data_IF_508829624929
#
_entry.id   IF_508829624929
#
_cell.length_a   1.000
_cell.length_b   1.000
_cell.length_c   1.000
_cell.angle_alpha   90.00
_cell.angle_beta   90.00
_cell.angle_gamma   90.00
#
_symmetry.space_group_name_H-M   'P 1'
#
loop_
_entity.id
_entity.type
_entity.pdbx_description
1 polymer ?
#
# COMPACT_ATOMS: atom_id res chain seq x y z
N UNK A 1 -1.65 -3.32 5.52
CA UNK A 1 -1.70 -2.24 4.51
C UNK A 1 -0.39 -2.18 3.88
N UNK A 2 -0.15 -2.11 3.07
CA UNK A 2 1.11 -2.22 1.51
C UNK A 2 1.27 -1.05 1.04
N UNK A 3 2.37 -0.64 1.07
CA UNK A 3 2.88 0.18 0.05
C UNK A 3 2.37 1.65 1.07
N UNK A 4 2.23 2.25 -0.05
CA UNK A 4 1.19 3.77 0.21
C UNK A 4 0.21 3.48 1.70
N UNK A 5 -0.44 2.31 1.68
CA UNK A 5 -1.43 1.74 2.59
C UNK A 5 -0.37 1.24 4.14
N UNK A 6 0.91 1.11 4.41
CA UNK A 6 1.53 1.17 5.26
C UNK A 6 1.81 2.05 6.05
N UNK A 7 1.58 3.13 5.12
CA UNK A 7 1.74 4.67 6.01
C UNK A 7 0.40 5.35 6.45
N UNK A 8 -0.85 4.96 6.01
CA UNK A 8 -1.87 4.94 6.45
C UNK A 8 -2.14 4.18 7.56
N UNK A 9 -2.00 3.05 7.89
CA UNK A 9 -2.03 1.78 8.90
C UNK A 9 -1.06 2.04 9.87
N UNK A 10 0.26 2.43 9.60
CA UNK A 10 0.96 3.10 10.58
C UNK A 10 1.04 3.99 11.42
N UNK A 11 0.48 5.18 10.38
CA UNK A 11 -0.43 6.54 11.60
C UNK A 11 -1.77 5.99 12.13
N UNK A 12 -2.60 5.35 11.77
CA UNK A 12 -4.14 5.02 12.31
C UNK A 12 -3.57 4.22 14.01
N UNK A 13 -2.73 3.30 13.87
CA UNK A 13 -2.02 2.22 14.44
C UNK A 13 -1.36 2.93 16.03
N UNK A 14 -0.90 4.44 15.12
CA UNK A 14 -0.31 5.41 16.36
C UNK A 14 -1.48 6.92 16.57
N UNK A 15 -2.51 6.56 16.84
CA UNK A 15 -3.55 7.22 16.76
C UNK A 15 -3.97 8.75 16.11
N UNK A 16 -3.31 8.93 15.11
CA UNK A 16 -2.86 9.86 14.24
C UNK A 16 -4.43 9.72 13.31
N UNK A 17 -5.23 11.00 13.18
CA UNK A 17 -5.94 11.34 12.43
C UNK A 17 -6.26 11.10 11.10
N UNK A 18 -7.45 10.66 10.48
CA UNK A 18 -7.57 10.36 8.79
C UNK A 18 -7.09 12.07 8.35
N UNK A 19 -7.16 12.99 8.75
CA UNK A 19 -6.92 14.12 8.06
C UNK A 19 -5.70 14.30 8.40
N UNK A 20 -4.87 14.13 9.54
CA UNK A 20 -3.42 14.68 9.63
C UNK A 20 -2.34 13.38 8.31
N UNK A 21 -3.06 12.30 8.11
CA UNK A 21 -2.66 11.51 7.24
C UNK A 21 -2.33 11.81 5.55
N UNK A 22 -3.78 12.39 5.74
CA UNK A 22 -4.42 13.32 3.86
C UNK A 22 -3.61 14.45 4.39
N UNK A 23 -3.23 15.42 5.17
CA UNK A 23 -2.32 16.68 4.88
C UNK A 23 -0.38 15.76 4.74
N UNK A 24 -0.07 14.77 5.55
CA UNK A 24 1.04 14.42 5.55
C UNK A 24 1.31 13.82 3.85
N UNK A 25 0.47 13.57 3.49
CA UNK A 25 0.63 13.07 1.75
C UNK A 25 0.24 14.78 0.90
N UNK A 26 -0.68 15.31 1.15
CA UNK A 26 -0.80 16.43 0.06
C UNK A 26 0.09 17.72 0.67
N UNK A 27 0.98 17.82 1.58
CA UNK A 27 1.77 18.57 1.69
C UNK A 27 3.53 18.22 1.35
N UNK A 28 3.80 16.41 1.28
CA UNK A 28 4.64 15.93 0.89
C UNK A 28 5.04 15.33 -0.60
N UNK A 29 3.39 15.19 -1.33
CA UNK A 29 3.76 14.43 -2.83
C UNK A 29 4.87 14.81 -3.52
N UNK A 30 4.39 15.89 -3.70
CA UNK A 30 5.91 16.67 -4.79
C UNK A 30 7.51 15.94 -4.06
N UNK A 31 7.61 16.48 -3.21
CA UNK A 31 9.02 16.09 -2.29
C UNK A 31 9.51 14.62 -2.14
N UNK A 32 8.36 13.69 -2.01
CA UNK A 32 8.35 12.19 -1.91
C UNK A 32 8.56 11.45 -3.38
N UNK A 33 8.24 11.97 -4.20
CA UNK A 33 8.44 11.60 -5.74
C UNK A 33 9.44 12.84 -6.69
N UNK A 34 10.28 12.76 -5.75
CA UNK A 34 11.58 13.66 -6.20
C UNK A 34 12.21 12.73 -7.00
N UNK A 35 12.75 12.98 -8.75
CA UNK A 35 13.42 11.99 -9.71
C UNK A 35 14.89 12.18 -8.87
N UNK A 36 15.31 11.03 -8.88
CA UNK A 36 17.01 11.20 -9.30
C UNK A 36 17.57 12.03 -10.30
N UNK A 37 18.38 12.48 -10.62
CA UNK A 37 19.66 13.39 -11.40
C UNK A 37 19.24 12.91 -12.94
N UNK A 38 19.44 13.76 -13.85
CA UNK A 38 19.77 12.46 -14.71
C UNK A 38 20.25 12.16 -15.63
N UNK A 39 21.67 12.44 -15.35
CA UNK A 39 23.19 11.33 -15.10
C UNK A 39 22.85 10.50 -13.98
N UNK A 40 22.09 10.11 -13.04
CA UNK A 40 22.48 9.04 -12.19
C UNK A 40 21.36 7.96 -13.19
N UNK A 41 20.20 8.86 -13.43
CA UNK A 41 19.04 7.48 -14.44
C UNK A 41 19.22 7.13 -15.51
N UNK A 42 20.84 7.69 -16.12
CA UNK A 42 21.40 6.62 -17.07
C UNK A 42 21.75 5.84 -16.84
N UNK A 43 22.13 4.90 -15.61
CA UNK A 43 22.48 3.50 -15.05
C UNK A 43 21.35 2.82 -14.77
N UNK A 44 21.56 1.33 -15.16
CA UNK A 44 19.91 0.78 -15.64
C UNK A 44 19.38 -0.04 -14.56
N UNK A 45 19.91 0.55 -13.32
CA UNK A 45 19.91 0.06 -12.05
C UNK A 45 18.85 1.24 -11.07
N UNK A 46 19.50 2.63 -11.66
CA UNK A 46 19.28 3.49 -10.96
C UNK A 46 17.54 3.44 -10.96
N UNK A 47 16.46 3.64 -10.10
CA UNK A 47 15.11 4.23 -10.19
C UNK A 47 14.52 5.56 -10.56
N UNK A 48 13.35 5.71 -10.32
CA UNK A 48 12.59 6.78 -11.13
C UNK A 48 13.12 7.97 -9.74
N UNK A 49 12.15 7.64 -8.28
CA UNK A 49 12.93 8.61 -7.65
C UNK A 49 14.17 8.19 -6.16
N UNK A 50 14.29 9.22 -5.46
CA UNK A 50 15.09 8.99 -4.53
C UNK A 50 14.37 9.08 -3.02
N UNK A 51 14.15 7.53 -2.69
CA UNK A 51 13.42 7.27 -1.32
C UNK A 51 14.33 8.51 -0.40
N UNK A 52 15.02 9.42 -0.07
CA UNK A 52 15.77 10.06 1.17
C UNK A 52 14.63 10.86 1.77
N UNK A 53 14.51 11.83 0.91
CA UNK A 53 12.79 12.26 1.39
C UNK A 53 11.89 11.47 2.22
N UNK A 54 11.31 10.81 1.73
CA UNK A 54 10.25 9.47 2.30
C UNK A 54 10.28 8.87 3.28
N UNK A 55 11.95 8.36 3.37
CA UNK A 55 12.64 7.92 4.74
C UNK A 55 12.46 8.84 5.92
N UNK A 56 13.15 10.46 5.61
CA UNK A 56 13.24 11.20 6.34
C UNK A 56 11.29 11.68 6.99
N UNK A 57 10.67 11.49 6.78
CA UNK A 57 9.17 11.79 6.38
C UNK A 57 9.05 10.21 7.52
N UNK A 58 9.31 9.22 7.00
CA UNK A 58 8.91 8.32 7.73
C UNK A 58 9.55 7.96 9.26
N UNK A 59 10.55 8.40 9.63
CA UNK A 59 11.41 8.41 10.64
C UNK A 59 10.96 9.31 11.48
N UNK A 60 10.71 10.77 10.83
CA UNK A 60 9.73 11.56 11.39
C UNK A 60 8.60 11.21 12.29
N UNK A 61 7.83 10.43 11.77
CA UNK A 61 6.35 10.36 11.75
C UNK A 61 6.14 8.63 12.77
N UNK A 62 7.41 8.21 12.50
CA UNK A 62 7.04 6.53 12.98
C UNK A 62 8.14 6.60 13.67
N UNK A 63 8.27 7.32 14.91
CA UNK A 63 9.25 6.65 15.71
C UNK A 63 9.05 5.54 16.42
N UNK A 64 10.28 5.02 17.04
CA UNK A 64 10.31 4.05 18.02
C UNK A 64 10.52 2.29 17.09
N UNK A 65 10.23 1.43 17.79
CA UNK A 65 10.03 -0.34 16.94
C UNK A 65 8.44 -0.57 16.90
N UNK A 66 7.96 -1.61 15.95
CA UNK A 66 7.09 -2.34 15.49
C UNK A 66 6.35 -2.70 17.41
N UNK A 67 7.05 -3.40 18.22
CA UNK A 67 6.61 -3.49 19.25
C UNK A 67 6.16 -2.77 20.26
N UNK A 68 6.06 -1.23 19.71
CA UNK A 68 5.54 -0.08 20.36
C UNK A 68 3.61 0.15 19.88
N UNK A 69 3.11 -0.33 19.43
CA UNK A 69 1.99 -0.49 18.45
C UNK A 69 0.98 -1.04 19.31
N UNK A 70 0.09 -1.01 19.61
CA UNK A 70 -0.66 -1.04 20.34
C UNK A 70 -1.95 -2.25 20.03
N UNK A 71 -1.89 -1.97 18.54
CA UNK A 71 -3.14 -2.67 17.67
C UNK A 71 -2.47 -3.66 16.72
N UNK A 72 -3.07 -4.72 16.74
CA UNK A 72 -2.91 -5.41 15.58
C UNK A 72 -1.92 -4.64 13.76
N UNK A 73 -1.19 -4.63 13.85
CA UNK A 73 -0.53 -4.33 12.25
C UNK A 73 0.17 -5.41 11.53
N UNK A 74 -0.30 -5.13 10.10
CA UNK A 74 0.48 -6.35 9.32
C UNK A 74 0.91 -5.98 8.28
N UNK A 75 2.22 -5.30 7.90
CA UNK A 75 2.81 -4.72 6.48
C UNK A 75 3.71 -5.80 5.61
N UNK A 76 3.02 -6.39 4.66
CA UNK A 76 3.78 -7.21 3.65
C UNK A 76 4.75 -6.17 2.95
N UNK A 77 6.06 -6.85 3.16
CA UNK A 77 7.44 -6.95 1.99
C UNK A 77 7.47 -7.91 1.40
N UNK A 78 8.23 -7.57 0.46
CA UNK A 78 9.28 -8.42 -0.50
C UNK A 78 10.53 -8.56 0.16
N UNK A 79 10.81 -9.87 0.33
CA UNK A 79 12.22 -10.26 1.19
C UNK A 79 13.48 -11.17 0.50
N UNK A 80 14.43 -10.19 -0.46
CA UNK A 80 14.57 -10.68 -2.18
C UNK A 80 15.85 -11.79 -1.40
N UNK A 81 16.55 -11.77 -0.18
CA UNK A 81 17.37 -12.96 -0.05
C UNK A 81 16.90 -13.63 1.25
N UNK A 82 15.81 -13.68 1.24
CA UNK A 82 15.19 -14.39 2.48
C UNK A 82 14.61 -15.92 2.39
N UNK A 83 14.63 -16.74 3.20
CA UNK A 83 14.00 -18.51 2.49
C UNK A 83 12.46 -18.25 1.62
N UNK A 84 12.34 -17.24 1.57
CA UNK A 84 10.95 -17.08 0.50
C UNK A 84 10.54 -15.51 0.20
N UNK A 85 10.10 -15.13 -0.49
CA UNK A 85 9.90 -13.58 -0.95
C UNK A 85 8.48 -12.74 -0.45
N UNK A 86 8.25 -13.52 0.35
CA UNK A 86 7.20 -13.13 1.10
C UNK A 86 7.09 -12.51 2.57
N UNK A 87 7.18 -11.81 2.81
CA UNK A 87 7.26 -11.45 4.54
C UNK A 87 6.32 -10.07 4.89
N UNK A 88 5.75 -10.55 5.97
CA UNK A 88 4.94 -9.68 6.59
C UNK A 88 5.64 -9.08 8.31
N UNK A 89 5.66 -7.82 8.26
CA UNK A 89 6.04 -6.95 9.63
C UNK A 89 4.62 -7.18 10.42
N UNK A 90 4.59 -7.66 11.26
CA UNK A 90 3.58 -7.43 12.54
C UNK A 90 4.51 -7.64 13.78
N UNK A 91 3.37 -7.22 14.84
CA UNK A 91 3.98 -7.66 16.44
C UNK A 91 4.97 -8.28 16.73
N UNK A 92 5.61 -9.44 16.32
CA UNK A 92 6.36 -10.68 16.38
C UNK A 92 7.68 -9.46 16.43
N UNK A 93 7.55 -8.76 15.28
CA UNK A 93 9.30 -8.08 15.03
C UNK A 93 8.83 -7.01 15.72
N UNK A 94 9.45 -7.65 16.97
CA UNK A 94 9.71 -6.36 18.21
C UNK A 94 10.78 -4.97 17.93
N UNK A 95 11.64 -5.90 17.85
CA UNK A 95 12.96 -4.85 17.63
C UNK A 95 13.21 -3.98 16.36
N UNK A 96 12.42 -4.52 15.29
CA UNK A 96 12.34 -3.49 14.15
C UNK A 96 11.91 -1.93 14.24
N UNK A 97 12.26 -1.20 13.35
CA UNK A 97 11.63 0.18 13.47
C UNK A 97 10.71 -0.03 12.75
N UNK A 98 9.46 1.10 13.30
CA UNK A 98 8.65 1.35 12.72
C UNK A 98 8.35 2.01 11.17
N UNK A 99 9.22 3.00 11.21
CA UNK A 99 9.76 3.99 10.08
C UNK A 99 10.19 2.55 9.11
N UNK A 100 10.94 2.30 9.64
CA UNK A 100 11.78 0.56 8.46
C UNK A 100 10.74 0.12 7.96
N UNK A 101 10.13 -0.56 8.54
CA UNK A 101 8.99 -1.74 8.16
C UNK A 101 8.37 -0.95 7.06
N UNK A 102 7.48 0.20 7.45
CA UNK A 102 6.81 0.91 6.41
C UNK A 102 7.55 1.81 5.50
N UNK A 103 9.07 2.00 5.08
CA UNK A 103 9.66 1.96 4.38
C UNK A 103 10.12 1.18 3.19
N UNK A 104 10.48 -0.05 3.91
CA UNK A 104 10.38 -1.66 3.21
C UNK A 104 9.65 -1.62 2.22
N UNK A 105 7.89 -1.48 2.50
CA UNK A 105 6.78 -1.65 2.34
C UNK A 105 6.53 -0.44 1.02
N UNK A 106 7.40 0.36 1.06
CA UNK A 106 7.14 1.59 0.32
C UNK A 106 8.08 1.57 -0.80
N UNK A 107 8.82 0.75 -1.04
CA UNK A 107 9.80 0.84 -1.74
C UNK A 107 9.82 -0.25 -2.85
N UNK A 108 8.67 0.08 -3.94
CA UNK A 108 8.11 -0.39 -5.34
C UNK A 108 9.44 -0.44 -6.56
N UNK A 109 9.62 -1.62 -6.80
CA UNK A 109 10.49 -1.65 -7.71
C UNK A 109 10.61 -0.37 -9.15
N UNK A 110 11.77 -0.32 -9.66
CA UNK A 110 11.88 0.86 -10.71
C UNK A 110 11.26 2.32 -10.26
N UNK A 111 10.42 2.46 -9.45
CA UNK A 111 9.70 4.01 -8.43
C UNK A 111 11.05 4.14 -7.56
N UNK A 112 11.70 3.19 -6.51
CA UNK A 112 12.33 3.36 -5.42
C UNK A 112 13.23 2.54 -5.31
N UNK A 113 14.54 2.65 -4.32
CA UNK A 113 15.39 2.34 -4.48
C UNK A 113 15.20 0.86 -3.23
N UNK A 114 15.57 -0.69 -4.09
CA UNK A 114 15.45 -1.55 -2.69
C UNK A 114 16.11 -0.63 -1.08
N UNK A 115 15.83 -1.26 -0.07
CA UNK A 115 15.90 -1.04 1.43
C UNK A 115 16.97 -2.25 1.63
N UNK A 116 18.07 -1.77 2.37
CA UNK A 116 19.14 -2.68 2.64
C UNK A 116 19.45 -2.62 4.16
N UNK A 117 19.29 -3.41 5.11
CA UNK A 117 19.87 -3.46 6.34
C UNK A 117 20.66 -4.40 6.87
N UNK A 118 21.71 -4.38 7.52
CA UNK A 118 22.41 -5.73 7.74
C UNK A 118 22.39 -6.76 7.04
N UNK A 119 22.44 -6.28 5.68
CA UNK A 119 23.13 -7.27 4.21
C UNK A 119 21.39 -7.80 3.73
N UNK A 120 20.84 -7.83 4.52
CA UNK A 120 19.58 -7.80 3.77
C UNK A 120 18.59 -6.92 3.09
N UNK A 121 17.76 -7.48 2.17
CA UNK A 121 17.11 -6.51 0.85
C UNK A 121 15.95 -6.40 0.60
N UNK A 122 14.97 -5.62 0.53
CA UNK A 122 13.38 -5.23 1.06
C UNK A 122 13.02 -4.45 -0.26
N UNK A 123 11.85 -5.39 -0.70
CA UNK A 123 10.84 -4.36 -1.80
C UNK A 123 9.56 -4.10 -1.29
N UNK A 124 8.90 -3.47 -1.94
CA UNK A 124 7.67 -2.87 -1.47
C UNK A 124 6.93 -4.50 -1.85
N UNK A 125 5.47 -4.64 -0.91
CA UNK A 125 4.97 -5.92 -1.03
C UNK A 125 4.07 -6.21 -1.78
N UNK A 126 3.72 -4.89 -2.52
CA UNK A 126 3.09 -5.01 -3.92
C UNK A 126 2.97 -5.80 -4.95
N UNK A 127 4.55 -6.47 -4.47
CA UNK A 127 4.80 -7.69 -5.73
C UNK A 127 3.99 -9.13 -5.18
N UNK A 128 3.31 -9.01 -4.31
CA UNK A 128 2.75 -10.41 -3.84
C UNK A 128 1.35 -10.08 -3.01
N UNK A 129 1.32 -8.92 -2.32
CA UNK A 129 0.52 -8.64 -1.10
C UNK A 129 -0.35 -7.20 -1.27
N UNK A 130 -0.44 -6.69 -2.90
CA UNK A 130 -0.72 -5.11 -2.95
C UNK A 130 -2.22 -5.21 -2.57
N UNK A 131 -2.79 -6.03 -2.31
CA UNK A 131 -4.45 -6.06 -1.25
C UNK A 131 -3.93 -7.02 -0.24
N UNK A 132 -3.74 -6.39 0.76
CA UNK A 132 -3.12 -7.09 2.26
C UNK A 132 -4.75 -7.58 3.33
N UNK A 133 -5.68 -7.83 2.43
CA UNK A 133 -7.01 -8.13 3.44
C UNK A 133 -6.92 -9.59 3.75
N UNK A 134 -6.48 -10.25 2.72
CA UNK A 134 -6.47 -11.63 2.97
C UNK A 134 -5.10 -11.94 4.40
N UNK A 135 -4.33 -11.25 4.45
CA UNK A 135 -2.78 -10.54 5.36
C UNK A 135 -3.43 -10.74 6.42
N UNK A 136 -4.07 -9.58 6.35
CA UNK A 136 -4.71 -9.12 7.53
C UNK A 136 -5.10 -10.05 8.08
N UNK A 137 -6.06 -10.83 7.62
CA UNK A 137 -7.01 -12.03 8.13
C UNK A 137 -6.33 -13.28 8.67
N UNK A 138 -5.52 -13.33 7.77
CA UNK A 138 -4.51 -14.69 8.06
C UNK A 138 -3.73 -14.15 9.51
N UNK A 139 -3.45 -13.16 9.90
CA UNK A 139 -2.92 -12.51 10.77
C UNK A 139 -3.44 -12.10 12.00
N UNK A 140 -4.73 -12.05 11.79
CA UNK A 140 -5.72 -11.85 12.93
C UNK A 140 -6.19 -13.25 13.26
N UNK A 141 -6.53 -14.47 12.51
CA UNK A 141 -6.88 -15.74 12.69
C UNK A 141 -5.72 -16.40 13.49
N UNK A 142 -4.25 -15.70 13.14
CA UNK A 142 -3.55 -16.34 13.62
C UNK A 142 -3.21 -15.89 15.24
N UNK A 143 -3.46 -14.76 15.42
CA UNK A 143 -3.67 -14.20 16.63
C UNK A 143 -4.65 -14.29 17.94
N UNK A 144 -5.40 -15.79 17.33
CA UNK A 144 -6.64 -15.94 18.04
C UNK A 144 -8.02 -15.19 17.79
N UNK A 145 -7.85 -14.20 16.83
CA UNK A 145 -9.10 -13.42 16.83
C UNK A 145 -10.28 -14.34 15.47
N UNK A 146 -11.29 -14.52 15.99
CA UNK A 146 -12.17 -15.08 14.91
C UNK A 146 -13.67 -14.77 14.89
N UNK A 147 -13.81 -13.37 15.21
CA UNK A 147 -15.41 -12.13 15.17
C UNK A 147 -14.62 -11.00 14.78
N UNK A 148 -14.61 -10.49 13.47
CA UNK A 148 -14.34 -9.20 13.20
C UNK A 148 -14.81 -8.96 11.77
N UNK A 149 -14.74 -7.98 11.06
CA UNK A 149 -15.17 -7.40 10.06
C UNK A 149 -13.95 -6.45 9.15
N UNK A 150 -14.38 -6.68 8.02
CA UNK A 150 -13.28 -5.91 7.22
C UNK A 150 -13.21 -5.00 6.57
N UNK A 151 -12.88 -3.64 6.47
CA UNK A 151 -13.55 -2.76 5.87
C UNK A 151 -11.98 -2.49 4.80
N UNK A 152 -12.17 -2.80 3.46
CA UNK A 152 -10.81 -2.49 2.87
C UNK A 152 -10.86 -1.07 1.73
N UNK A 153 -9.80 -0.49 1.73
CA UNK A 153 -9.72 0.78 1.14
C UNK A 153 -9.08 0.26 -0.36
N UNK A 154 -9.06 0.35 -1.39
CA UNK A 154 -8.99 0.11 -2.96
C UNK A 154 -8.68 1.50 -3.33
N UNK A 155 -6.94 1.44 -3.73
CA UNK A 155 -6.50 2.96 -3.74
C UNK A 155 -6.50 2.71 -5.81
N UNK A 156 -6.45 2.07 -6.27
CA UNK A 156 -5.93 1.23 -7.51
C UNK A 156 -7.55 1.66 -8.70
N UNK A 157 -9.01 2.13 -7.75
CA UNK A 157 -10.61 1.88 -8.13
C UNK A 157 -10.28 0.85 -8.83
N UNK A 158 -11.68 0.85 -9.42
CA UNK A 158 -12.20 0.09 -10.38
C UNK A 158 -12.34 0.95 -11.70
N UNK A 159 -11.32 0.17 -12.77
CA UNK A 159 -11.06 0.50 -13.88
C UNK A 159 -11.57 -0.48 -14.76
N UNK A 160 -11.60 -0.37 -16.19
CA UNK A 160 -11.63 -0.89 -17.66
C UNK A 160 -10.40 -1.72 -17.20
N UNK A 161 -10.39 -3.19 -17.98
CA UNK A 161 -9.16 -3.32 -18.31
C UNK A 161 -9.43 -4.05 -20.03
N UNK A 162 -8.18 -3.44 -20.57
CA UNK A 162 -8.30 -3.52 -21.75
C UNK A 162 -7.15 -4.68 -22.57
N UNK A 163 -6.22 -5.17 -21.90
CA UNK A 163 -5.19 -5.71 -22.27
C UNK A 163 -5.60 -7.32 -23.05
N UNK A 164 -5.06 -7.50 -24.16
CA UNK A 164 -5.73 -8.46 -24.62
C UNK A 164 -4.65 -9.49 -25.69
N UNK A 165 -4.37 -10.20 -25.64
CA UNK A 165 -3.46 -11.37 -27.01
C UNK A 165 -2.17 -11.52 -26.37
N UNK A 166 -1.27 -12.24 -26.99
CA UNK A 166 -0.26 -12.72 -26.79
C UNK A 166 0.95 -11.34 -26.53
N UNK A 167 1.60 -11.03 -25.59
CA UNK A 167 2.56 -10.18 -25.05
C UNK A 167 3.96 -10.50 -25.39
N UNK A 168 5.29 -9.69 -25.78
CA UNK A 168 6.47 -10.16 -25.83
C UNK A 168 7.20 -10.04 -24.36
N UNK A 169 8.29 -10.89 -24.10
CA UNK A 169 8.72 -11.10 -22.15
C UNK A 169 8.65 -9.47 -21.58
N UNK A 170 9.03 -8.53 -22.63
CA UNK A 170 9.21 -6.81 -22.37
C UNK A 170 7.75 -6.41 -21.75
N UNK A 171 6.63 -6.48 -23.12
CA UNK A 171 5.28 -6.18 -22.61
C UNK A 171 4.45 -6.93 -21.23
N UNK A 172 4.80 -7.97 -20.89
CA UNK A 172 4.47 -8.90 -20.23
C UNK A 172 5.09 -7.99 -18.55
N UNK A 173 6.44 -7.97 -18.70
CA UNK A 173 6.95 -7.53 -17.21
C UNK A 173 6.09 -6.06 -17.05
N UNK A 174 5.96 -5.20 -18.00
CA UNK A 174 5.19 -3.54 -18.16
C UNK A 174 4.10 -4.51 -17.31
N UNK A 175 3.10 -4.93 -17.85
CA UNK A 175 1.86 -5.48 -17.76
C UNK A 175 1.65 -5.95 -16.24
N UNK A 176 2.37 -6.67 -16.21
CA UNK A 176 2.70 -7.45 -14.03
C UNK A 176 2.88 -5.95 -13.29
N UNK A 177 3.97 -5.12 -13.99
CA UNK A 177 4.31 -3.94 -12.53
C UNK A 177 3.63 -3.01 -12.58
N UNK A 178 2.46 -2.97 -14.02
CA UNK A 178 1.60 -1.88 -14.11
C UNK A 178 -0.22 -2.27 -13.32
N UNK A 179 -0.31 -3.61 -13.67
CA UNK A 179 -1.41 -4.53 -12.95
C UNK A 179 -1.77 -5.70 -12.04
N UNK A 180 -0.16 -5.69 -11.56
CA UNK A 180 -0.58 -6.11 -10.07
C UNK A 180 0.61 -5.92 -9.66
N UNK A 181 1.64 -5.42 -9.46
CA UNK A 181 2.81 -4.63 -8.63
C UNK A 181 1.98 -3.09 -8.20
N UNK A 182 1.60 -2.37 -9.10
CA UNK A 182 0.81 -0.65 -9.07
C UNK A 182 -0.29 -0.80 -8.29
N UNK A 183 -1.50 -2.04 -8.70
CA UNK A 183 -2.93 -1.97 -8.44
C UNK A 183 -3.68 -2.88 -8.08
N UNK A 184 -4.46 -2.58 -7.10
CA UNK A 184 -4.87 -3.46 -6.13
C UNK A 184 -5.81 -4.50 -7.05
N UNK A 185 -5.74 -6.10 -6.43
CA UNK A 185 -6.27 -7.10 -7.23
C UNK A 185 -7.84 -7.51 -6.25
N UNK A 186 -8.38 -7.83 -6.76
CA UNK A 186 -9.77 -8.64 -6.47
C UNK A 186 -9.56 -9.98 -5.59
N UNK A 187 -8.84 -10.94 -6.05
CA UNK A 187 -8.52 -12.32 -5.81
C UNK A 187 -8.35 -12.18 -3.92
N UNK A 188 -7.45 -11.66 -3.34
CA UNK A 188 -7.29 -11.20 -1.67
C UNK A 188 -8.83 -11.19 -1.05
N UNK A 189 -9.37 -10.35 -1.65
CA UNK A 189 -10.71 -9.63 -1.11
C UNK A 189 -11.77 -10.78 -1.12
N UNK A 190 -12.02 -11.24 -2.35
CA UNK A 190 -13.15 -12.23 -3.19
C UNK A 190 -12.82 -13.57 -2.01
N UNK A 191 -11.39 -13.64 -1.12
CA UNK A 191 -10.88 -14.94 -0.61
C UNK A 191 -11.52 -14.51 1.20
N UNK A 192 -11.28 -13.37 1.32
CA UNK A 192 -11.22 -12.99 2.95
C UNK A 192 -12.93 -13.13 2.93
N UNK A 193 -13.44 -11.90 2.55
CA UNK A 193 -15.22 -12.42 2.26
C UNK A 193 -15.70 -14.01 1.71
N UNK A 194 -15.02 -14.43 1.21
CA UNK A 194 -16.02 -16.04 1.21
C UNK A 194 -15.68 -16.66 2.44
N UNK A 195 -14.23 -16.17 3.23
CA UNK A 195 -14.13 -16.92 4.53
C UNK A 195 -14.85 -16.43 5.83
N UNK A 196 -15.48 -15.08 5.59
CA UNK A 196 -15.78 -13.89 6.94
C UNK A 196 -17.25 -14.32 6.44
N UNK A 197 -17.88 -14.16 4.92
CA UNK A 197 -18.85 -13.83 4.95
C UNK A 197 -18.58 -12.68 4.52
N UNK A 198 -20.03 -12.54 3.30
CA UNK A 198 -19.76 -11.29 2.47
C UNK A 198 -20.16 -9.93 3.14
N UNK A 199 -21.45 -10.17 3.90
CA UNK A 199 -21.69 -9.21 5.09
C UNK A 199 -20.91 -8.61 6.09
N UNK A 200 -19.91 -9.33 6.20
CA UNK A 200 -18.62 -9.07 7.24
C UNK A 200 -17.67 -8.47 6.28
N UNK A 201 -17.84 -8.61 4.96
CA UNK A 201 -16.71 -7.47 4.05
C UNK A 201 -17.37 -6.57 3.35
N UNK A 202 -16.61 -5.22 4.10
CA UNK A 202 -17.05 -3.79 2.39
C UNK A 202 -15.87 -3.70 1.57
N UNK A 203 -15.83 -3.31 0.85
CA UNK A 203 -14.46 -2.56 -0.08
C UNK A 203 -15.15 -1.24 -0.62
N UNK A 204 -14.29 -0.22 -0.05
CA UNK A 204 -14.44 1.05 -0.83
C UNK A 204 -13.88 0.82 -2.09
N UNK A 205 -14.03 1.13 -3.05
CA UNK A 205 -13.65 0.82 -4.66
C UNK A 205 -14.46 1.97 -5.52
N UNK A 206 -14.27 3.37 -6.07
CA UNK A 206 -14.97 4.26 -6.51
C UNK A 206 -14.87 3.32 -8.19
N UNK A 207 -15.85 3.70 -8.91
CA UNK A 207 -15.34 3.44 -10.58
C UNK A 207 -14.67 4.33 -11.62
N UNK A 208 -13.87 4.30 -11.97
CA UNK A 208 -12.93 5.52 -12.98
C UNK A 208 -12.66 4.89 -13.93
N UNK A 209 -13.40 6.15 -15.50
CA UNK A 209 -13.22 5.68 -16.12
C UNK A 209 -11.44 4.88 -17.30
N UNK A 210 -10.49 5.43 -16.85
CA UNK A 210 -8.98 5.59 -17.14
C UNK A 210 -8.57 5.52 -15.62
N UNK A 211 -7.07 4.66 -16.23
CA UNK A 211 -5.50 4.40 -14.99
C UNK A 211 -5.31 5.61 -14.68
N UNK A 212 -5.27 6.34 -13.29
CA UNK A 212 -4.55 7.48 -12.67
C UNK A 212 -3.11 6.82 -12.32
N UNK A 213 -1.84 7.73 -12.86
CA UNK A 213 -0.63 6.82 -12.34
C UNK A 213 -0.42 7.40 -10.83
N UNK A 214 0.48 6.24 -10.14
CA UNK A 214 0.31 6.28 -8.19
C UNK A 214 1.51 7.73 -7.95
N UNK A 215 2.29 8.21 -9.01
CA UNK A 215 3.47 9.13 -8.85
C UNK A 215 2.89 10.49 -10.00
N UNK A 216 1.74 10.51 -10.42
CA UNK A 216 1.10 12.26 -11.15
C UNK A 216 0.88 12.84 -9.60
N UNK A 217 1.34 13.38 -9.13
CA UNK A 217 1.19 14.47 -8.37
C UNK A 217 1.13 15.90 -8.56
N UNK A 218 0.98 16.09 -9.64
CA UNK A 218 0.39 17.64 -9.95
C UNK A 218 -1.23 17.81 -9.07
N UNK A 219 -1.61 19.02 -9.33
CA UNK A 219 -2.52 19.68 -8.26
C UNK A 219 -3.67 19.46 -8.70
N UNK A 220 -3.99 19.19 -10.13
CA UNK A 220 -5.13 18.84 -10.84
C UNK A 220 -5.15 17.32 -10.68
N UNK A 221 -4.38 16.19 -11.00
CA UNK A 221 -4.54 15.39 -10.45
C UNK A 221 -4.63 15.02 -9.72
N UNK A 222 -4.17 15.21 -8.19
CA UNK A 222 -4.63 15.03 -6.90
C UNK A 222 -5.75 15.60 -6.22
N UNK A 223 -6.63 17.03 -7.28
CA UNK A 223 -7.59 17.69 -7.07
C UNK A 223 -8.81 16.14 -7.87
N UNK A 224 -8.38 15.68 -8.73
CA UNK A 224 -10.00 15.14 -9.30
C UNK A 224 -9.48 13.60 -8.60
N UNK A 225 -8.52 13.29 -7.76
CA UNK A 225 -8.50 11.89 -7.27
C UNK A 225 -9.13 12.35 -5.94
N UNK A 226 -9.14 13.28 -5.36
CA UNK A 226 -10.05 13.76 -4.04
C UNK A 226 -11.65 13.82 -4.27
N UNK A 227 -11.95 14.51 -5.77
CA UNK A 227 -13.26 14.52 -6.33
C UNK A 227 -13.83 13.39 -6.11
N UNK A 228 -12.76 12.28 -6.83
CA UNK A 228 -14.04 10.70 -7.43
C UNK A 228 -14.05 10.48 -5.85
N UNK A 229 -13.19 10.30 -4.57
CA UNK A 229 -13.27 9.57 -3.67
C UNK A 229 -14.47 10.28 -2.65
N UNK A 230 -14.38 11.82 -2.80
CA UNK A 230 -15.56 12.79 -1.97
C UNK A 230 -16.50 12.44 -2.42
N UNK A 231 -17.33 12.20 -4.29
CA UNK A 231 -18.05 11.57 -4.75
C UNK A 231 -18.98 10.50 -4.40
N UNK A 232 -18.04 9.50 -4.28
CA UNK A 232 -17.92 8.15 -3.92
C UNK A 232 -18.33 7.76 -2.49
N UNK A 233 -17.71 8.76 -1.73
CA UNK A 233 -18.22 8.65 0.02
C UNK A 233 -19.77 9.47 0.19
N UNK A 234 -19.80 10.38 -0.87
CA UNK A 234 -21.91 11.14 -0.61
C UNK A 234 -22.47 9.37 -1.31
N UNK A 235 -22.03 8.87 -2.08
CA UNK A 235 -22.72 8.16 -2.82
C UNK A 235 -23.16 6.10 -1.84
N UNK A 236 -21.89 6.15 -1.02
CA UNK A 236 -21.79 5.02 -0.10
C UNK A 236 -21.84 5.07 1.60
N UNK A 237 -22.24 6.21 1.80
CA UNK A 237 -21.92 6.54 3.09
C UNK A 237 -23.21 6.42 4.47
N UNK A 238 -23.88 5.71 3.66
CA UNK A 238 -25.71 5.43 4.87
C UNK A 238 -25.06 4.16 4.52
N UNK A 239 -24.47 3.58 3.85
CA UNK A 239 -24.14 1.40 3.90
C UNK A 239 -22.86 1.38 4.80
N UNK A 240 -21.64 2.31 4.19
CA UNK A 240 -20.38 2.22 5.19
C UNK A 240 -20.88 2.50 6.75
N UNK A 241 -21.79 3.31 6.82
CA UNK A 241 -21.97 3.92 8.81
C UNK A 241 -23.08 2.74 8.91
N UNK A 242 -23.77 2.18 8.12
CA UNK A 242 -24.30 0.73 8.48
C UNK A 242 -23.75 0.05 8.65
N UNK A 243 -22.51 -0.26 8.27
CA UNK A 243 -21.72 -1.78 8.06
C UNK A 243 -20.62 -1.22 9.39
N UNK A 244 -20.26 -0.02 9.72
CA UNK A 244 -19.36 -0.23 11.13
C UNK A 244 -19.79 -0.29 12.31
N UNK A 245 -21.63 0.05 12.16
CA UNK A 245 -22.07 -0.05 13.48
C UNK A 245 -22.52 -0.96 13.40
N UNK A 246 -22.73 -2.08 12.61
CA UNK A 246 -23.40 -3.50 12.96
C UNK A 246 -22.27 -4.10 13.54
#
# INVERSE_FOLDING_TARGET
GTSTGSIIAAGLAQDKSAQELFDLYRTNLKNIFKKYPWYKRVVPKCPTYDHSNLKKILEKNFPGNIGDWSKPIYIPVTYMNGKSEEKVWDLGDKDTKKSFAVLTSCSAPTYFDVVVEKGQSFCDGGMWANDPVETLQSGLTRSGHSNYKILSFNTGMVTPHTACGNMSKLEWAEYILDEWVARTGEANFYEASSNIGVDNAFRCAPTHDHKIKMDKVDDDTVQEVVSIWDKYYDSVREDLLKFIKR
#
